data_IF_097823302003
#
_entry.id   IF_097823302003
#
_cell.length_a   1.000
_cell.length_b   1.000
_cell.length_c   1.000
_cell.angle_alpha   90.00
_cell.angle_beta   90.00
_cell.angle_gamma   90.00
#
_symmetry.space_group_name_H-M   'P 1'
#
loop_
_entity.id
_entity.type
_entity.pdbx_description
1 polymer ?
#
# COMPACT_ATOMS: atom_id res chain seq x y z
N UNK A 1 4.89 -18.45 13.30
CA UNK A 1 3.79 -18.21 12.05
C UNK A 1 4.46 -18.13 10.72
N UNK A 2 4.18 -18.88 9.94
CA UNK A 2 4.93 -18.12 8.38
C UNK A 2 4.18 -17.26 8.08
N UNK A 3 4.92 -16.37 6.63
CA UNK A 3 4.66 -15.12 6.56
C UNK A 3 4.04 -16.36 5.37
N UNK A 4 2.77 -15.56 4.84
CA UNK A 4 1.97 -15.37 3.69
C UNK A 4 3.09 -15.87 1.98
N UNK A 5 3.06 -16.14 1.27
CA UNK A 5 3.43 -16.17 -0.01
C UNK A 5 2.97 -15.04 -0.97
N UNK A 6 3.97 -14.68 -1.97
CA UNK A 6 3.74 -13.25 -2.59
C UNK A 6 2.20 -13.46 -3.03
N UNK A 7 2.36 -14.44 -3.79
CA UNK A 7 1.16 -14.29 -4.87
C UNK A 7 -0.13 -14.82 -4.05
N UNK A 8 -0.68 -15.46 -2.95
CA UNK A 8 -1.43 -15.44 -2.24
C UNK A 8 -1.73 -14.09 -1.62
N UNK A 9 -0.51 -13.07 -1.40
CA UNK A 9 -0.29 -11.81 -0.85
C UNK A 9 -1.50 -10.87 -1.67
N UNK A 10 -0.64 -11.10 -2.64
CA UNK A 10 -0.88 -10.05 -4.13
C UNK A 10 -2.50 -10.37 -4.55
N UNK A 11 -3.04 -11.33 -4.61
CA UNK A 11 -3.91 -11.73 -5.16
C UNK A 11 -5.35 -10.68 -3.97
N UNK A 12 -5.08 -11.79 -2.64
CA UNK A 12 -5.68 -11.05 -1.36
C UNK A 12 -5.74 -9.46 -1.49
N UNK A 13 -4.84 -8.85 -1.83
CA UNK A 13 -4.41 -7.18 -1.69
C UNK A 13 -5.39 -6.42 -2.67
N UNK A 14 -5.43 -7.06 -4.16
CA UNK A 14 -6.19 -6.75 -4.61
C UNK A 14 -7.55 -6.99 -4.40
N UNK A 15 -8.35 -7.99 -4.06
CA UNK A 15 -9.47 -8.82 -3.38
C UNK A 15 -10.03 -7.34 -2.22
N UNK A 16 -9.10 -6.97 -1.41
CA UNK A 16 -9.10 -6.29 -0.58
C UNK A 16 -9.40 -4.69 -0.48
N UNK A 17 -8.70 -4.49 -1.32
CA UNK A 17 -8.36 -2.56 -2.12
C UNK A 17 -9.10 -2.36 -2.88
N UNK A 18 -10.34 -3.30 -3.49
CA UNK A 18 -10.70 -3.16 -5.11
C UNK A 18 -11.16 -1.71 -5.18
N UNK A 19 -11.33 -0.60 -4.46
CA UNK A 19 -11.91 0.37 -4.80
C UNK A 19 -10.80 1.46 -4.73
N UNK A 20 -9.44 0.90 -3.95
CA UNK A 20 -8.66 2.37 -3.36
C UNK A 20 -7.98 2.32 -4.41
N UNK A 21 -7.25 1.50 -5.57
CA UNK A 21 -6.35 1.74 -6.68
C UNK A 21 -6.58 1.05 -7.38
N UNK A 22 -6.10 1.91 -8.73
CA UNK A 22 -6.59 1.23 -10.04
C UNK A 22 -5.28 0.14 -10.50
N UNK A 23 -5.52 -1.02 -10.31
CA UNK A 23 -4.71 -2.07 -10.58
C UNK A 23 -4.64 -2.25 -12.06
N UNK A 24 -3.37 -2.48 -12.88
CA UNK A 24 -3.35 -3.00 -14.51
C UNK A 24 -2.46 -4.37 -14.57
N UNK A 25 -2.91 -5.11 -15.16
CA UNK A 25 -2.15 -6.52 -15.34
C UNK A 25 -0.99 -6.07 -16.31
N UNK A 26 0.06 -6.68 -16.49
CA UNK A 26 1.00 -6.87 -17.54
C UNK A 26 0.40 -7.66 -19.00
N UNK A 27 0.53 -7.22 -19.93
CA UNK A 27 0.16 -8.12 -21.46
C UNK A 27 1.01 -9.56 -21.12
N UNK A 28 -0.31 -10.63 -21.26
CA UNK A 28 0.64 -11.85 -21.53
C UNK A 28 -0.42 -12.36 -22.96
N UNK A 29 0.21 -13.43 -23.81
CA UNK A 29 -0.19 -14.01 -24.73
C UNK A 29 -1.29 -14.79 -24.60
N UNK A 30 -1.79 -15.43 -23.43
CA UNK A 30 -2.58 -16.53 -23.17
C UNK A 30 -3.69 -16.04 -22.73
N UNK A 31 -3.54 -14.36 -22.59
CA UNK A 31 -4.75 -14.11 -22.25
C UNK A 31 -5.75 -13.35 -22.84
N UNK A 32 -7.53 -13.39 -23.16
CA UNK A 32 -8.23 -12.72 -24.13
C UNK A 32 -8.43 -11.28 -23.13
N UNK A 33 -8.39 -10.31 -23.80
CA UNK A 33 -8.83 -9.15 -23.52
C UNK A 33 -9.53 -8.94 -24.43
N UNK A 34 -10.87 -7.90 -22.92
CA UNK A 34 -12.12 -7.35 -23.78
C UNK A 34 -11.51 -6.10 -24.09
N UNK A 35 -12.70 -5.21 -25.19
CA UNK A 35 -12.59 -3.55 -25.53
C UNK A 35 -12.79 -3.36 -24.20
N UNK A 36 -11.69 -2.23 -24.08
CA UNK A 36 -11.46 -1.30 -23.04
C UNK A 36 -10.38 -1.47 -21.64
N UNK A 37 -10.03 -2.97 -21.85
CA UNK A 37 -8.77 -3.35 -20.75
C UNK A 37 -7.35 -2.57 -21.19
N UNK A 38 -7.20 -1.97 -19.89
CA UNK A 38 -5.84 -1.44 -19.92
C UNK A 38 -4.74 -2.38 -19.55
N UNK A 39 -3.57 -2.50 -20.20
CA UNK A 39 -2.58 -3.56 -20.27
C UNK A 39 -1.09 -2.17 -19.81
N UNK A 40 0.14 -2.88 -19.02
CA UNK A 40 0.97 -2.71 -19.34
C UNK A 40 1.89 -3.47 -19.96
N UNK A 41 2.91 -2.98 -21.23
CA UNK A 41 3.70 -3.67 -22.41
C UNK A 41 4.85 -3.65 -22.21
N UNK A 42 5.84 -4.35 -21.39
CA UNK A 42 7.24 -4.55 -20.72
C UNK A 42 8.40 -4.39 -22.04
N UNK A 43 8.08 -4.84 -23.23
CA UNK A 43 8.97 -4.50 -24.19
C UNK A 43 9.45 -3.25 -24.83
N UNK A 44 8.25 -2.22 -24.69
CA UNK A 44 8.14 -0.98 -25.19
C UNK A 44 8.69 -0.10 -23.62
N UNK A 45 7.53 -0.50 -22.73
CA UNK A 45 7.43 0.47 -21.33
C UNK A 45 6.30 0.87 -21.65
N UNK A 46 5.29 0.80 -22.47
CA UNK A 46 3.90 1.57 -22.41
C UNK A 46 2.68 0.83 -22.15
N UNK A 47 1.79 1.60 -22.09
CA UNK A 47 0.47 1.23 -21.47
C UNK A 47 -0.40 1.61 -22.73
N UNK A 48 -1.06 0.16 -22.91
CA UNK A 48 -2.34 0.35 -23.80
C UNK A 48 -3.85 -0.32 -23.75
N UNK A 49 -4.70 0.56 -24.55
CA UNK A 49 -5.86 -0.25 -24.43
C UNK A 49 -6.04 -0.69 -25.04
N UNK A 50 -7.43 -1.74 -24.98
CA UNK A 50 -8.10 -2.98 -25.91
C UNK A 50 -8.84 -2.03 -26.80
N UNK A 51 -8.64 -2.07 -28.01
CA UNK A 51 -9.67 -1.30 -29.03
C UNK A 51 -11.28 -2.71 -29.69
N UNK A 52 -10.97 -4.10 -29.03
CA UNK A 52 -11.65 -4.83 -29.68
C UNK A 52 -11.99 -6.05 -28.86
N UNK A 53 -12.84 -6.81 -28.81
CA UNK A 53 -13.08 -7.61 -28.10
C UNK A 53 -12.25 -9.13 -28.08
N UNK A 54 -11.99 -9.80 -27.48
CA UNK A 54 -11.50 -11.31 -27.12
C UNK A 54 -10.07 -11.34 -28.35
N UNK A 55 -9.10 -10.18 -27.72
CA UNK A 55 -7.72 -9.91 -28.78
C UNK A 55 -6.70 -10.71 -27.63
N UNK A 56 -5.65 -10.72 -27.95
CA UNK A 56 -4.74 -11.57 -27.77
C UNK A 56 -3.35 -10.76 -28.30
N UNK A 57 -3.71 -10.42 -29.84
CA UNK A 57 -2.88 -10.04 -30.69
C UNK A 57 -1.54 -8.99 -29.42
N UNK A 58 -0.33 -8.74 -30.29
CA UNK A 58 0.27 -7.52 -29.81
C UNK A 58 0.07 -6.12 -29.34
N UNK A 59 0.26 -6.07 -28.21
CA UNK A 59 0.06 -4.57 -28.11
C UNK A 59 0.49 -3.04 -29.23
N UNK A 60 1.22 -3.64 -29.76
CA UNK A 60 2.02 -2.58 -31.12
C UNK A 60 0.74 -2.64 -32.04
N UNK A 61 0.17 -3.32 -31.83
CA UNK A 61 -0.61 -3.76 -33.14
C UNK A 61 -1.85 -2.79 -33.41
N UNK A 62 -1.83 -1.32 -33.72
CA UNK A 62 -2.69 -0.18 -34.24
C UNK A 62 -3.87 -0.55 -34.42
N UNK A 63 -4.60 -1.77 -35.41
CA UNK A 63 -5.70 -2.12 -35.23
C UNK A 63 -6.42 -2.59 -33.89
N UNK A 64 -6.03 -3.20 -33.10
CA UNK A 64 -6.54 -3.74 -31.79
C UNK A 64 -6.07 -3.22 -30.23
N UNK A 65 -4.97 -2.04 -30.60
CA UNK A 65 -4.85 -1.52 -29.13
C UNK A 65 -4.21 -0.24 -29.48
N UNK A 66 -4.45 0.95 -28.61
CA UNK A 66 -3.97 2.00 -28.63
C UNK A 66 -3.30 2.48 -27.61
N UNK A 67 -2.28 3.34 -27.84
CA UNK A 67 -1.03 3.51 -26.56
C UNK A 67 -1.91 4.72 -25.90
N UNK A 68 -1.72 4.33 -24.96
CA UNK A 68 -2.18 5.43 -23.83
C UNK A 68 -1.20 6.62 -23.70
N UNK A 69 -1.43 7.66 -23.90
CA UNK A 69 -0.29 8.88 -23.93
C UNK A 69 -0.27 9.68 -22.49
N UNK A 70 -2.00 9.74 -21.93
CA UNK A 70 -2.05 10.47 -20.31
C UNK A 70 -0.93 9.82 -19.24
N UNK A 71 -0.68 10.64 -18.60
CA UNK A 71 -0.14 10.70 -17.07
C UNK A 71 -0.39 8.99 -16.56
N UNK A 72 -0.07 8.20 -16.61
CA UNK A 72 0.37 6.58 -16.11
C UNK A 72 0.65 6.87 -14.52
N UNK A 73 0.82 7.53 -13.86
CA UNK A 73 1.42 7.53 -12.65
C UNK A 73 0.41 6.88 -11.89
N UNK A 74 -0.49 6.66 -11.73
CA UNK A 74 -1.90 6.66 -10.84
C UNK A 74 -1.71 4.94 -10.95
N UNK A 75 -1.49 3.94 -12.09
CA UNK A 75 -1.62 2.92 -11.83
C UNK A 75 -0.41 1.90 -10.95
N UNK A 76 -1.68 0.51 -10.60
CA UNK A 76 -0.46 0.16 -9.76
C UNK A 76 -0.12 -1.46 -10.38
N UNK A 77 0.59 -1.92 -10.49
CA UNK A 77 1.04 -2.95 -11.11
C UNK A 77 1.53 -3.85 -9.83
N UNK A 78 1.73 -5.36 -10.54
CA UNK A 78 1.84 -6.66 -9.35
C UNK A 78 3.06 -6.18 -8.51
N UNK A 79 4.11 -5.91 -9.54
CA UNK A 79 5.54 -5.59 -9.09
C UNK A 79 5.57 -4.61 -8.11
N UNK A 80 4.77 -3.29 -8.30
CA UNK A 80 4.62 -2.59 -7.35
C UNK A 80 4.23 -2.97 -5.72
N UNK A 81 3.07 -3.77 -5.61
CA UNK A 81 2.50 -4.31 -4.52
C UNK A 81 3.60 -5.69 -3.84
N UNK A 82 4.35 -6.30 -4.70
CA UNK A 82 5.59 -7.30 -4.07
C UNK A 82 6.87 -6.00 -3.63
N UNK A 83 7.05 -5.77 -4.27
CA UNK A 83 8.25 -4.26 -3.46
C UNK A 83 7.30 -3.63 -1.98
N UNK A 84 6.27 -3.33 -2.26
CA UNK A 84 5.87 -2.82 -1.30
C UNK A 84 5.65 -3.58 -0.05
N UNK A 85 5.49 -4.96 -0.10
CA UNK A 85 5.35 -6.30 0.43
C UNK A 85 6.90 -6.52 1.18
N UNK A 86 7.53 -6.75 0.30
CA UNK A 86 8.92 -6.65 0.95
C UNK A 86 9.48 -5.46 1.71
N UNK A 87 9.25 -4.44 1.42
CA UNK A 87 9.70 -2.88 3.01
C UNK A 87 8.32 -3.58 3.90
N UNK A 88 6.96 -3.94 3.88
CA UNK A 88 5.80 -4.08 5.33
C UNK A 88 6.63 -5.42 5.86
N UNK A 89 6.99 -6.62 5.08
CA UNK A 89 7.87 -7.39 5.65
C UNK A 89 8.71 -7.16 6.95
N UNK A 90 9.69 -6.09 6.74
CA UNK A 90 10.56 -5.97 7.78
C UNK A 90 10.34 -5.34 8.42
N UNK A 91 9.36 -4.61 8.81
CA UNK A 91 8.91 -3.77 9.75
C UNK A 91 8.01 -4.89 10.11
N UNK A 92 6.83 -5.35 9.88
CA UNK A 92 5.58 -6.04 10.61
C UNK A 92 6.43 -7.29 11.36
N UNK A 93 5.79 -7.59 12.75
CA UNK A 93 6.15 -8.38 13.47
C UNK A 93 4.92 -9.53 13.75
N UNK A 94 4.88 -11.08 12.93
CA UNK A 94 4.23 -11.87 12.70
C UNK A 94 3.34 -12.75 14.23
N UNK A 95 4.62 -12.79 14.96
CA UNK A 95 4.15 -13.05 16.32
C UNK A 95 3.36 -12.06 17.30
N UNK A 96 2.52 -11.12 16.75
CA UNK A 96 1.27 -10.47 17.21
C UNK A 96 0.33 -11.30 17.16
N UNK A 97 0.13 -11.41 15.82
CA UNK A 97 -1.06 -12.24 15.70
C UNK A 97 -1.17 -13.93 15.82
N UNK A 98 -2.50 -14.49 16.02
CA UNK A 98 -2.68 -15.94 15.99
C UNK A 98 -3.39 -16.17 14.97
N UNK A 99 -4.01 -15.26 14.45
CA UNK A 99 -4.88 -15.81 13.20
C UNK A 99 -4.18 -15.41 11.71
N UNK A 100 -4.38 -16.38 10.86
CA UNK A 100 -3.80 -15.99 9.52
C UNK A 100 -4.41 -14.76 8.49
N UNK A 101 -5.72 -15.07 8.33
CA UNK A 101 -7.01 -14.00 7.67
C UNK A 101 -6.53 -12.58 8.77
N UNK A 102 -6.36 -12.31 9.96
CA UNK A 102 -6.10 -11.17 10.64
C UNK A 102 -4.74 -10.95 10.18
N UNK A 103 -3.63 -11.55 10.20
CA UNK A 103 -2.18 -11.16 10.01
C UNK A 103 -2.45 -10.83 8.61
N UNK A 104 -3.22 -11.40 7.52
CA UNK A 104 -3.06 -10.68 5.80
C UNK A 104 -3.63 -9.22 5.96
N UNK A 105 -4.78 -9.26 6.44
CA UNK A 105 -5.39 -7.65 6.60
C UNK A 105 -5.00 -6.77 7.26
N UNK A 106 -4.03 -6.76 8.57
CA UNK A 106 -3.23 -6.24 8.89
C UNK A 106 -1.97 -5.77 8.05
N UNK A 107 -1.15 -7.00 7.61
CA UNK A 107 -0.63 -6.36 6.38
C UNK A 107 -0.66 -5.97 5.27
N UNK A 108 -1.60 -6.09 4.91
CA UNK A 108 -2.65 -5.59 3.66
C UNK A 108 -2.24 -4.03 4.02
N UNK A 109 -2.75 -3.61 5.47
CA UNK A 109 -2.74 -1.94 4.91
C UNK A 109 -1.60 -1.44 5.20
N UNK A 110 -0.50 -2.21 5.88
CA UNK A 110 1.11 -1.74 5.83
C UNK A 110 1.45 -1.70 4.52
N UNK A 111 1.16 -2.98 3.24
CA UNK A 111 1.71 -2.56 2.49
C UNK A 111 0.97 -1.53 1.63
N UNK A 112 -0.35 -1.57 1.98
CA UNK A 112 -0.63 0.23 1.03
C UNK A 112 -0.51 1.29 1.42
N UNK A 113 0.22 1.01 2.77
CA UNK A 113 1.13 2.57 2.96
C UNK A 113 2.36 2.76 2.67
N UNK A 114 3.16 1.50 2.68
CA UNK A 114 4.50 1.81 1.49
C UNK A 114 3.98 2.13 -0.03
N UNK A 115 3.09 1.46 -0.43
CA UNK A 115 2.52 1.48 -1.70
C UNK A 115 2.38 2.85 -2.28
N UNK A 116 2.07 3.47 -1.44
CA UNK A 116 1.17 5.07 -1.53
C UNK A 116 2.65 5.97 -1.36
N UNK A 117 3.22 5.59 -0.41
CA UNK A 117 4.62 6.04 -0.70
C UNK A 117 5.64 6.25 -1.39
N UNK A 118 5.69 5.27 -2.21
CA UNK A 118 6.32 4.72 -3.41
C UNK A 118 6.09 5.73 -4.61
N UNK A 119 4.72 5.45 -4.03
CA UNK A 119 3.80 6.32 -5.65
C UNK A 119 3.71 7.65 -5.50
N UNK A 120 4.02 8.66 -4.16
CA UNK A 120 4.45 10.04 -3.66
C UNK A 120 5.70 10.09 -4.08
N UNK A 121 6.79 8.90 -3.66
CA UNK A 121 7.92 9.44 -4.06
C UNK A 121 8.41 9.44 -5.56
N UNK A 122 7.64 8.44 -6.49
CA UNK A 122 8.01 8.69 -7.74
C UNK A 122 7.22 9.98 -8.76
N UNK A 123 6.14 10.19 -8.22
CA UNK A 123 5.70 11.50 -8.59
C UNK A 123 6.24 12.69 -8.38
N UNK A 124 7.50 12.39 -7.32
CA UNK A 124 8.07 13.65 -6.81
C UNK A 124 9.83 13.56 -8.01
N UNK A 125 9.93 12.59 -8.02
CA UNK A 125 11.12 12.13 -9.41
C UNK A 125 12.37 12.40 -8.23
N UNK A 126 13.54 12.28 -8.98
CA UNK A 126 14.88 11.98 -8.20
C UNK A 126 15.26 13.20 -6.95
N UNK A 127 14.45 14.45 -7.85
CA UNK A 127 15.00 15.69 -6.24
C UNK A 127 13.70 15.52 -5.37
N UNK A 128 13.15 14.75 -4.76
CA UNK A 128 11.89 14.36 -3.98
C UNK A 128 13.16 14.98 -2.84
N UNK A 129 11.98 15.74 -1.76
CA UNK A 129 12.75 16.41 -0.31
C UNK A 129 11.68 15.38 0.30
N UNK A 130 12.40 14.65 1.42
CA UNK A 130 11.61 13.97 2.60
C UNK A 130 10.24 14.83 3.10
N UNK A 131 9.15 14.42 3.13
CA UNK A 131 8.16 14.58 3.65
C UNK A 131 7.93 15.01 5.18
N UNK A 132 7.73 15.93 5.57
CA UNK A 132 7.58 16.11 6.96
C UNK A 132 6.19 16.42 7.10
N UNK A 133 5.30 15.56 8.36
CA UNK A 133 3.85 16.46 8.28
C UNK A 133 3.83 18.47 8.49
N UNK A 134 3.36 18.45 7.58
CA UNK A 134 3.24 20.23 7.58
C UNK A 134 2.78 20.69 8.68
N UNK A 135 3.12 21.71 9.26
CA UNK A 135 2.64 22.08 10.49
C UNK A 135 1.48 23.20 9.72
N UNK A 136 1.51 23.16 8.13
CA UNK A 136 0.43 24.08 7.73
C UNK A 136 0.10 23.98 6.55
N UNK A 137 -0.57 24.32 6.16
CA UNK A 137 -1.07 23.71 4.56
C UNK A 137 -2.40 25.70 4.37
N UNK A 138 -1.55 25.98 3.23
CA UNK A 138 -2.33 27.35 2.92
C UNK A 138 -2.66 26.78 1.54
N UNK A 139 -3.91 27.01 0.78
CA UNK A 139 -4.32 26.89 -0.38
C UNK A 139 -5.08 28.32 -0.78
N UNK A 140 -4.26 28.95 -1.31
CA UNK A 140 -4.86 30.87 -1.46
C UNK A 140 -4.69 31.76 -0.72
N UNK A 141 -5.43 32.23 0.11
CA UNK A 141 -5.65 33.51 1.26
C UNK A 141 -5.97 32.35 2.51
N UNK A 142 -6.10 31.27 2.23
CA UNK A 142 -6.57 30.83 3.53
C UNK A 142 -5.00 29.84 4.16
N UNK A 143 -4.49 29.85 5.41
CA UNK A 143 -4.15 28.93 6.00
C UNK A 143 -4.19 28.34 7.23
N UNK A 144 -3.78 27.52 7.27
CA UNK A 144 -4.22 26.12 8.50
C UNK A 144 -3.19 25.94 9.21
N UNK A 145 -3.43 26.28 10.49
CA UNK A 145 -2.15 25.44 11.57
C UNK A 145 -2.55 24.38 12.49
N UNK A 146 -1.77 23.51 12.26
CA UNK A 146 -1.90 22.48 12.81
C UNK A 146 -1.32 22.06 13.55
N UNK A 147 -1.82 21.87 15.25
CA UNK A 147 -0.95 21.20 16.54
C UNK A 147 -0.47 20.21 16.31
N UNK A 148 0.45 19.52 15.66
CA UNK A 148 0.88 18.62 15.51
C UNK A 148 0.95 17.81 17.12
N UNK A 149 0.75 16.52 17.84
CA UNK A 149 0.74 15.93 19.67
C UNK A 149 2.04 15.64 19.20
N UNK A 150 3.14 15.90 20.70
CA UNK A 150 4.02 15.47 20.58
C UNK A 150 4.70 14.57 20.88
N UNK A 151 3.92 13.12 21.22
CA UNK A 151 4.52 12.26 20.89
C UNK A 151 3.75 11.44 19.52
N UNK A 152 4.13 12.09 18.42
CA UNK A 152 4.15 11.91 17.21
C UNK A 152 5.15 12.41 16.63
N UNK A 153 5.59 13.38 17.34
CA UNK A 153 7.16 13.83 16.69
C UNK A 153 8.44 13.89 17.35
N UNK A 154 8.41 13.35 18.74
CA UNK A 154 9.33 13.28 19.93
C UNK A 154 10.13 11.80 19.80
N UNK A 155 9.12 10.48 19.93
CA UNK A 155 9.08 9.49 20.54
C UNK A 155 10.07 8.53 20.00
N UNK A 156 9.01 8.10 18.55
CA UNK A 156 9.64 7.12 17.09
C UNK A 156 9.51 7.73 16.14
N UNK A 157 10.63 7.08 15.06
CA UNK A 157 10.95 7.43 13.80
C UNK A 157 9.84 6.57 13.11
N UNK A 158 9.66 5.47 13.23
CA UNK A 158 8.81 4.45 12.99
C UNK A 158 7.32 4.75 13.16
N UNK A 159 6.99 5.11 14.14
CA UNK A 159 5.43 5.77 14.30
C UNK A 159 5.13 6.65 13.53
N UNK A 160 6.12 7.89 13.05
CA UNK A 160 6.05 8.93 12.82
C UNK A 160 5.63 8.80 10.95
N UNK A 161 6.46 7.63 10.52
CA UNK A 161 6.44 7.11 9.13
C UNK A 161 4.98 6.56 8.43
N UNK A 162 4.48 5.62 9.69
CA UNK A 162 3.23 5.26 9.79
C UNK A 162 1.84 6.59 9.87
N UNK A 163 2.14 7.29 10.08
CA UNK A 163 1.27 8.78 10.47
C UNK A 163 1.14 9.65 8.83
N UNK A 164 1.97 9.05 7.63
CA UNK A 164 2.19 10.34 7.21
C UNK A 164 0.82 9.76 6.41
N UNK A 165 0.09 8.17 5.90
CA UNK A 165 -0.79 8.02 5.19
C UNK A 165 -1.86 7.65 5.84
N UNK A 166 -3.31 7.69 5.29
CA UNK A 166 -4.53 7.53 5.91
C UNK A 166 -4.51 5.80 6.36
N UNK A 167 -3.46 4.75 5.39
CA UNK A 167 -3.25 3.73 5.65
C UNK A 167 -2.66 2.89 6.96
N UNK A 168 -1.70 3.93 6.96
CA UNK A 168 -0.53 3.57 7.95
C UNK A 168 -1.26 4.11 9.52
N UNK A 169 -2.01 5.31 9.44
CA UNK A 169 -2.95 5.19 10.78
C UNK A 169 -3.96 4.53 11.03
N UNK A 170 -4.72 3.57 9.74
CA UNK A 170 -5.62 2.83 10.13
C UNK A 170 -4.71 1.25 10.69
N UNK A 171 -3.71 1.41 10.01
CA UNK A 171 -2.72 0.06 10.94
C UNK A 171 -2.49 0.31 12.28
N UNK A 172 -2.12 1.65 12.68
CA UNK A 172 -2.12 2.12 13.92
C UNK A 172 -3.00 2.03 15.18
N UNK A 173 -4.27 2.29 14.53
CA UNK A 173 -5.52 2.07 15.35
C UNK A 173 -5.80 0.58 15.32
N UNK A 174 -5.62 -0.39 14.52
CA UNK A 174 -5.61 -1.77 14.53
C UNK A 174 -4.81 -2.48 15.72
N UNK A 175 -3.30 -2.28 15.83
CA UNK A 175 -2.23 -2.79 16.14
C UNK A 175 -2.42 -2.17 17.82
N UNK A 176 -2.78 -0.61 17.64
CA UNK A 176 -2.69 -0.49 19.37
C UNK A 176 -3.08 -1.36 20.29
N UNK A 177 -4.48 -2.08 20.62
CA UNK A 177 -4.82 -2.70 21.86
C UNK A 177 -3.51 -3.83 21.66
N UNK A 178 -3.39 -4.34 20.57
CA UNK A 178 -2.22 -5.45 20.57
C UNK A 178 -0.54 -4.62 21.43
N UNK A 179 -0.57 -3.70 21.29
CA UNK A 179 0.84 -3.16 22.09
C UNK A 179 1.18 -2.99 23.53
N UNK A 180 -0.78 -2.04 23.90
CA UNK A 180 -0.72 -2.30 25.01
C UNK A 180 -1.34 -3.38 25.85
N UNK A 181 -0.49 -3.81 26.63
CA UNK A 181 -0.86 -5.15 27.46
C UNK A 181 -2.00 -4.83 28.38
N UNK A 182 -2.39 -5.55 28.98
CA UNK A 182 -2.92 -5.78 29.85
C UNK A 182 -2.24 -6.54 31.08
N UNK A 183 -1.94 -5.16 32.21
CA UNK A 183 -1.30 -5.68 33.03
C UNK A 183 -2.31 -6.06 34.54
N UNK A 184 -3.00 -7.59 34.83
CA UNK A 184 -3.37 -7.72 35.82
C UNK A 184 -2.46 -8.13 37.32
N UNK A 185 -2.87 -6.91 38.26
CA UNK A 185 -2.12 -7.49 39.89
C UNK A 185 -3.14 -8.32 40.41
N UNK A 186 -2.60 -9.24 40.71
CA UNK A 186 -3.05 -10.30 41.62
C UNK A 186 -2.61 -9.92 43.61
N UNK A 187 -3.11 -9.30 43.75
CA UNK A 187 -2.76 -9.62 45.46
C UNK A 187 -2.65 -10.87 46.37
N UNK A 188 -1.52 -11.66 46.42
CA UNK A 188 -1.69 -12.68 46.94
C UNK A 188 -1.37 -12.05 48.87
N UNK A 189 -2.51 -12.65 49.57
CA UNK A 189 -2.32 -12.84 51.08
C UNK A 189 -1.25 -13.90 51.11
N UNK A 190 -0.63 -13.42 52.16
CA UNK A 190 0.20 -14.46 53.23
C UNK A 190 -0.27 -14.39 54.31
N UNK A 191 -0.58 -15.82 54.43
CA UNK A 191 -1.19 -15.77 56.39
C UNK A 191 0.00 -16.44 56.88
N UNK A 192 0.69 -15.16 58.16
CA UNK A 192 1.66 -15.89 58.67
C UNK A 192 1.50 -17.00 59.44
N UNK A 193 2.13 -18.21 59.38
CA UNK A 193 1.86 -19.36 60.59
C UNK A 193 2.38 -19.32 61.99
#
# INVERSE_FOLDING_TARGET
MQYPDNETTVSFFKSFFVRDFIYIGVWNDETLYNKGTTVFYTVDNHFYIALQDNIATLPTDTENWELITSETSNYVLDVDIEKAYFQAKQFFNSALFDDATELLSYICYLIAHYLVIDLQMAQEGVNSTGYYIPNHTTVGDVSESYSNPTNSQGDSFILYQLNQTRYGQKYLSLISPLLVGHFNSIRGTTTPF
#
